data_IF_176371379081
#
_entry.id   IF_176371379081
#
_cell.length_a   1.000
_cell.length_b   1.000
_cell.length_c   1.000
_cell.angle_alpha   90.00
_cell.angle_beta   90.00
_cell.angle_gamma   90.00
#
_symmetry.space_group_name_H-M   'P 1'
#
loop_
_entity.id
_entity.type
_entity.pdbx_description
1 polymer ?
#
# COMPACT_ATOMS: atom_id res chain seq x y z
N UNK A 1 -13.18 7.16 -1.45
CA UNK A 1 -11.96 7.99 -0.26
C UNK A 1 -11.05 6.49 -0.49
N UNK A 2 -11.52 5.29 -0.58
CA UNK A 2 -10.49 4.36 -0.74
C UNK A 2 -9.77 3.96 -2.01
N UNK A 3 -9.97 4.53 -2.90
CA UNK A 3 -9.41 4.52 -4.36
C UNK A 3 -8.48 5.64 -4.51
N UNK A 4 -8.74 6.59 -3.71
CA UNK A 4 -7.48 7.63 -3.92
C UNK A 4 -6.66 7.28 -2.81
N UNK A 5 -6.34 6.87 -1.71
CA UNK A 5 -5.39 6.50 -0.76
C UNK A 5 -4.66 5.50 -1.36
N UNK A 6 -4.91 4.29 -2.21
CA UNK A 6 -4.57 3.88 -2.66
C UNK A 6 -3.37 4.05 -3.76
N UNK A 7 -4.19 4.86 -4.58
CA UNK A 7 -3.46 5.72 -5.54
C UNK A 7 -2.09 6.38 -5.18
N UNK A 8 -2.21 7.46 -3.82
CA UNK A 8 -1.33 7.98 -3.29
C UNK A 8 -0.24 7.32 -2.60
N UNK A 9 -0.72 6.10 -2.30
CA UNK A 9 0.13 5.11 -1.51
C UNK A 9 1.32 4.28 -2.58
N UNK A 10 0.78 4.34 -3.59
CA UNK A 10 1.52 3.80 -4.95
C UNK A 10 1.88 4.31 -5.79
N UNK A 11 1.90 6.06 -5.81
CA UNK A 11 2.44 7.02 -5.84
C UNK A 11 3.82 7.21 -5.34
N UNK A 12 3.28 7.36 -4.32
CA UNK A 12 5.01 7.29 -3.06
C UNK A 12 5.94 6.35 -3.42
N UNK A 13 5.07 4.67 -3.39
CA UNK A 13 6.40 3.90 -3.64
C UNK A 13 6.71 4.03 -4.95
N UNK A 14 6.06 4.89 -5.96
CA UNK A 14 7.29 4.67 -7.62
C UNK A 14 8.03 5.63 -7.46
N UNK A 15 7.72 7.23 -6.95
CA UNK A 15 8.45 8.09 -6.65
C UNK A 15 9.83 7.67 -5.59
N UNK A 16 9.21 6.95 -4.62
CA UNK A 16 10.54 6.22 -4.08
C UNK A 16 11.19 5.73 -5.30
N UNK A 17 11.30 4.73 -6.14
CA UNK A 17 11.79 3.98 -6.90
C UNK A 17 12.06 4.76 -8.02
N UNK A 18 11.68 5.99 -8.62
CA UNK A 18 12.19 7.27 -9.19
C UNK A 18 13.84 7.77 -8.53
N UNK A 19 13.47 7.88 -7.38
CA UNK A 19 14.08 9.16 -6.66
C UNK A 19 15.92 7.94 -6.48
N UNK A 20 15.22 6.61 -5.93
CA UNK A 20 16.38 5.94 -5.75
C UNK A 20 17.26 5.55 -6.75
N UNK A 21 16.44 5.63 -8.50
CA UNK A 21 17.06 4.70 -9.48
C UNK A 21 17.97 6.25 -10.05
N UNK A 22 17.58 7.49 -9.94
CA UNK A 22 17.83 8.88 -10.28
C UNK A 22 19.52 8.88 -9.43
N UNK A 23 19.48 8.66 -7.89
CA UNK A 23 20.56 8.72 -7.27
C UNK A 23 21.68 7.81 -7.56
N UNK A 24 21.18 6.12 -7.67
CA UNK A 24 22.10 5.28 -7.94
C UNK A 24 22.46 5.58 -9.50
N UNK A 25 22.34 6.11 -10.61
CA UNK A 25 22.57 6.61 -11.28
C UNK A 25 23.21 7.93 -11.28
N UNK A 26 23.03 8.97 -11.06
CA UNK A 26 23.69 9.74 -10.67
C UNK A 26 25.28 9.81 -10.07
N UNK A 27 25.01 9.13 -9.10
CA UNK A 27 26.00 8.71 -8.02
C UNK A 27 27.06 7.94 -8.70
N UNK A 28 26.80 7.47 -9.73
CA UNK A 28 27.36 5.75 -10.27
C UNK A 28 28.78 6.00 -10.31
N UNK A 29 29.53 7.06 -10.88
CA UNK A 29 30.97 7.71 -11.20
C UNK A 29 31.77 8.41 -9.65
N UNK A 30 30.72 8.37 -8.75
CA UNK A 30 31.24 8.73 -7.31
C UNK A 30 31.54 7.77 -6.65
N UNK A 31 31.01 6.85 -6.80
CA UNK A 31 31.26 5.68 -5.91
C UNK A 31 32.92 4.74 -6.51
N UNK A 32 34.00 5.02 -5.46
CA UNK A 32 35.17 4.78 -5.73
C UNK A 32 35.75 3.40 -5.98
N UNK A 33 35.01 2.25 -5.37
CA UNK A 33 35.07 0.89 -5.76
C UNK A 33 34.38 0.16 -6.02
N UNK A 34 34.57 -1.08 -6.90
CA UNK A 34 33.50 -2.28 -7.15
C UNK A 34 32.24 -2.10 -5.56
N UNK A 35 33.49 -2.65 -5.30
CA UNK A 35 32.56 -2.96 -3.15
C UNK A 35 31.84 -2.00 -3.00
N UNK A 36 32.26 -1.02 -3.11
CA UNK A 36 31.49 0.30 -2.75
C UNK A 36 29.78 0.64 -3.70
N UNK A 37 30.03 -0.19 -4.91
CA UNK A 37 29.33 0.08 -5.61
C UNK A 37 28.18 -1.21 -5.24
N UNK A 38 28.43 -2.03 -5.02
CA UNK A 38 27.55 -3.09 -4.63
C UNK A 38 26.97 -3.14 -3.62
N UNK A 39 27.64 -2.53 -2.86
CA UNK A 39 26.98 -1.99 -1.38
C UNK A 39 26.31 -1.23 -1.78
N UNK A 40 26.22 0.12 -2.49
CA UNK A 40 25.08 1.28 -2.30
C UNK A 40 24.24 0.24 -3.27
N UNK A 41 23.94 -0.60 -4.01
CA UNK A 41 23.08 -1.27 -4.68
C UNK A 41 22.16 -2.17 -3.81
N UNK A 42 22.97 -2.87 -2.77
CA UNK A 42 22.38 -3.63 -2.06
C UNK A 42 20.89 -2.96 -0.80
N UNK A 43 21.82 -1.76 -0.30
CA UNK A 43 21.43 -0.80 0.26
C UNK A 43 19.88 -0.55 -0.22
N UNK A 44 20.21 0.02 -1.23
CA UNK A 44 18.91 0.39 -2.18
C UNK A 44 17.72 -0.76 -2.60
N UNK A 45 18.20 -1.34 -3.05
CA UNK A 45 17.88 -2.50 -3.17
C UNK A 45 17.04 -3.23 -2.18
N UNK A 46 17.30 -3.04 -0.42
CA UNK A 46 16.68 -3.23 0.60
C UNK A 46 16.33 -2.23 1.05
N UNK A 47 15.93 -0.98 0.70
CA UNK A 47 15.19 0.32 1.21
C UNK A 47 14.12 -0.02 -0.30
N UNK A 48 14.19 -0.02 -0.85
CA UNK A 48 12.82 0.17 -2.10
C UNK A 48 12.36 -1.84 -1.90
N UNK A 49 12.45 -2.16 -1.90
CA UNK A 49 11.73 -4.06 -1.31
C UNK A 49 11.28 -3.39 -0.23
N UNK A 50 11.90 -3.56 0.93
CA UNK A 50 10.89 -3.52 2.42
C UNK A 50 10.11 -1.67 2.48
N UNK A 51 10.21 -1.28 1.89
CA UNK A 51 8.76 -0.15 1.85
C UNK A 51 8.13 -0.43 0.78
N UNK A 52 8.48 -1.36 -0.21
CA UNK A 52 7.14 -1.87 -1.24
C UNK A 52 6.92 -2.95 -0.39
N UNK A 53 7.01 -3.95 0.23
CA UNK A 53 6.38 -4.89 0.75
C UNK A 53 5.94 -4.01 1.94
N UNK A 54 6.43 -3.19 2.56
CA UNK A 54 5.58 -2.43 3.94
C UNK A 54 4.04 -1.58 3.37
N UNK A 55 3.99 -1.02 2.32
CA UNK A 55 3.11 -0.38 1.54
C UNK A 55 2.10 -1.59 1.14
N UNK A 56 2.18 -2.38 0.61
CA UNK A 56 1.90 -3.89 0.07
C UNK A 56 0.76 -4.60 1.29
N UNK A 57 1.51 -4.97 2.49
CA UNK A 57 1.43 -4.77 4.03
C UNK A 57 -0.25 -4.25 4.07
N UNK A 58 -0.17 -2.96 4.28
CA UNK A 58 -0.52 -1.91 4.58
C UNK A 58 -1.78 -1.95 3.58
N UNK A 59 -1.50 -2.19 2.53
CA UNK A 59 -3.09 -2.14 1.71
C UNK A 59 -4.10 -3.24 1.73
N UNK A 60 -2.94 -4.68 1.67
CA UNK A 60 -3.86 -5.74 1.87
C UNK A 60 -4.58 -6.01 3.37
N UNK A 61 -3.95 -5.38 4.56
CA UNK A 61 -4.92 -5.51 5.56
C UNK A 61 -5.84 -4.65 5.58
N UNK A 62 -5.47 -3.61 5.18
CA UNK A 62 -6.40 -2.43 5.21
C UNK A 62 -7.83 -3.18 4.49
N UNK A 63 -7.72 -3.95 3.50
CA UNK A 63 -9.01 -4.49 2.73
C UNK A 63 -9.34 -5.76 3.40
N UNK A 64 -8.72 -6.82 4.26
CA UNK A 64 -9.15 -8.04 5.31
C UNK A 64 -9.97 -7.48 6.46
N UNK A 65 -9.16 -5.82 7.19
CA UNK A 65 -10.30 -5.62 8.24
C UNK A 65 -11.17 -4.59 7.50
N UNK A 66 -11.00 -4.06 6.23
CA UNK A 66 -12.67 -3.45 5.88
C UNK A 66 -13.88 -4.21 5.80
N UNK A 67 -13.47 -5.22 4.98
CA UNK A 67 -14.43 -6.63 5.15
C UNK A 67 -15.13 -7.26 5.92
N UNK A 68 -14.15 -7.34 7.09
CA UNK A 68 -14.53 -7.76 8.24
C UNK A 68 -15.86 -6.64 9.14
N UNK A 69 -15.72 -5.44 9.03
CA UNK A 69 -16.10 -4.53 10.00
C UNK A 69 -16.90 -3.91 9.26
N UNK A 70 -17.34 -3.70 7.72
CA UNK A 70 -18.17 -3.77 7.34
C UNK A 70 -19.46 -4.84 6.82
N UNK A 71 -19.43 -5.75 7.08
CA UNK A 71 -19.71 -7.02 6.81
C UNK A 71 -20.73 -7.60 7.69
N UNK A 72 -20.85 -6.81 9.20
CA UNK A 72 -21.63 -6.84 9.84
C UNK A 72 -22.58 -5.84 9.86
N UNK A 73 -22.40 -4.55 9.77
CA UNK A 73 -23.13 -3.31 9.40
C UNK A 73 -23.96 -3.77 8.01
N UNK A 74 -23.45 -4.62 7.37
CA UNK A 74 -24.65 -4.85 5.88
C UNK A 74 -25.40 -6.00 6.19
N UNK A 75 -25.30 -6.70 7.40
CA UNK A 75 -26.47 -7.89 7.59
C UNK A 75 -26.94 -7.11 8.25
N UNK A 76 -27.01 -6.58 9.30
CA UNK A 76 -28.10 -5.83 10.12
C UNK A 76 -28.75 -4.70 9.20
N UNK A 77 -28.35 -4.01 8.01
CA UNK A 77 -29.01 -2.86 7.43
C UNK A 77 -29.86 -4.39 6.86
N UNK A 78 -29.63 -5.25 6.11
CA UNK A 78 -30.20 -6.12 4.97
C UNK A 78 -31.52 -7.02 6.00
N UNK A 79 -31.17 -6.95 7.56
CA UNK A 79 -31.98 -7.26 8.10
C UNK A 79 -33.32 -6.15 8.43
N UNK A 80 -32.77 -5.12 8.87
CA UNK A 80 -33.50 -3.55 8.86
C UNK A 80 -34.74 -3.55 7.36
N UNK A 81 -33.94 -3.83 6.39
CA UNK A 81 -34.65 -3.76 5.29
C UNK A 81 -35.76 -4.75 4.93
N UNK A 82 -35.57 -6.53 5.36
CA UNK A 82 -36.13 -7.38 5.61
C UNK A 82 -37.72 -7.13 6.06
N UNK A 83 -37.36 -6.57 7.83
CA UNK A 83 -37.93 -6.24 8.92
C UNK A 83 -39.01 -5.13 8.66
N UNK A 84 -38.47 -4.12 7.68
CA UNK A 84 -39.41 -3.13 6.99
C UNK A 84 -40.48 -3.47 5.60
N UNK A 85 -39.82 -4.51 5.18
CA UNK A 85 -40.45 -5.50 3.85
C UNK A 85 -41.49 -5.96 3.96
N UNK A 86 -41.51 -6.81 5.79
CA UNK A 86 -42.27 -7.32 6.32
C UNK A 86 -43.33 -6.39 7.08
N UNK A 87 -43.29 -5.52 7.10
CA UNK A 87 -44.18 -4.73 7.46
C UNK A 87 -44.50 -4.13 9.28
N UNK A 88 -43.47 -4.84 9.42
CA UNK A 88 -42.62 -5.29 11.02
C UNK A 88 -41.98 -3.98 11.36
N UNK A 89 -41.40 -3.11 10.86
CA UNK A 89 -41.37 -1.92 11.49
C UNK A 89 -41.81 -1.09 10.57
N UNK A 90 -42.67 0.00 10.73
CA UNK A 90 -43.09 1.60 10.49
C UNK A 90 -42.18 2.30 10.19
#
# INVERSE_FOLDING_TARGET
MHRRDVVVAVTFVAGLWCAMSFVAWATWDLAPSPTARIVLMAGGAIVLVFNTAAILAMLRHYREDRDFMYALDIKFLDAARAQRAAGRLK
#
